data_IF_626344911857
#
_entry.id   IF_626344911857
#
_cell.length_a   1.000
_cell.length_b   1.000
_cell.length_c   1.000
_cell.angle_alpha   90.00
_cell.angle_beta   90.00
_cell.angle_gamma   90.00
#
_symmetry.space_group_name_H-M   'P 1'
#
loop_
_entity.id
_entity.type
_entity.pdbx_description
1 polymer ?
#
# COMPACT_ATOMS: atom_id res chain seq x y z
N UNK A 1 6.83 12.69 -6.98
CA UNK A 1 6.80 11.48 -6.39
C UNK A 1 8.13 11.82 -5.17
N UNK A 2 7.73 11.39 -3.88
CA UNK A 2 9.06 12.21 -3.06
C UNK A 2 8.50 11.91 -1.39
N UNK A 3 9.37 10.80 -1.00
CA UNK A 3 8.69 10.54 0.57
C UNK A 3 8.51 12.06 1.14
N UNK A 4 7.28 12.70 1.82
CA UNK A 4 7.13 13.32 2.29
C UNK A 4 7.15 13.08 4.02
N UNK A 5 8.26 13.99 5.09
CA UNK A 5 8.39 13.82 6.05
C UNK A 5 7.38 14.71 6.58
N UNK A 6 6.96 14.79 7.66
CA UNK A 6 7.09 14.18 9.34
C UNK A 6 5.82 14.33 10.39
N UNK A 7 5.89 13.70 11.10
CA UNK A 7 5.43 13.43 12.33
C UNK A 7 6.42 12.58 13.18
N UNK A 8 7.64 13.81 13.66
CA UNK A 8 8.41 12.95 14.35
C UNK A 8 7.82 13.41 15.72
N UNK A 9 8.45 12.26 16.75
CA UNK A 9 8.21 11.96 18.31
C UNK A 9 8.14 13.29 18.76
N UNK A 10 7.44 14.03 19.19
CA UNK A 10 7.58 15.23 19.53
C UNK A 10 8.62 15.60 20.91
N UNK A 11 8.97 14.23 21.53
CA UNK A 11 10.29 14.06 22.32
C UNK A 11 11.28 12.85 22.12
N UNK A 12 12.15 12.48 21.36
CA UNK A 12 12.87 11.04 21.66
C UNK A 12 13.60 10.13 19.70
N UNK A 13 14.18 9.60 20.49
CA UNK A 13 15.03 8.91 19.06
C UNK A 13 13.92 7.57 18.76
N UNK A 14 13.14 7.88 17.60
CA UNK A 14 12.11 6.83 17.00
C UNK A 14 13.12 5.18 17.13
N UNK A 15 12.05 4.30 17.61
CA UNK A 15 12.88 3.01 17.79
C UNK A 15 12.31 2.12 15.73
N UNK A 16 11.65 2.60 15.73
CA UNK A 16 10.42 2.44 13.76
C UNK A 16 10.66 3.36 13.02
N UNK A 17 10.08 2.95 12.26
CA UNK A 17 9.82 3.61 10.67
C UNK A 17 8.37 3.14 10.57
N UNK A 18 7.41 3.90 10.21
CA UNK A 18 6.39 3.30 9.23
C UNK A 18 6.01 4.23 8.37
N UNK A 19 6.18 3.05 7.33
CA UNK A 19 5.80 4.00 5.89
C UNK A 19 4.26 3.87 5.47
N UNK A 20 3.95 4.52 5.22
CA UNK A 20 2.42 4.74 4.30
C UNK A 20 2.16 4.98 3.19
N UNK A 21 1.43 3.73 2.61
CA UNK A 21 1.34 3.78 0.94
C UNK A 21 -0.16 4.49 0.98
N UNK A 22 -0.60 5.04 0.06
CA UNK A 22 -2.04 5.20 -0.10
C UNK A 22 -2.06 4.44 -1.74
N UNK A 23 -3.69 4.34 -1.68
CA UNK A 23 -4.40 3.98 -2.88
C UNK A 23 -4.85 4.72 -3.71
N UNK A 24 -5.57 4.92 -4.72
CA UNK A 24 -6.04 5.72 -5.49
C UNK A 24 -6.52 7.18 -4.91
N UNK A 25 -6.01 8.29 -5.63
CA UNK A 25 -6.26 9.26 -5.03
C UNK A 25 -7.49 9.92 -5.94
N UNK A 26 -8.14 11.23 -5.40
CA UNK A 26 -8.66 11.61 -6.60
C UNK A 26 -8.09 12.76 -6.97
N UNK A 27 -8.37 13.12 -8.73
CA UNK A 27 -7.80 14.40 -9.40
C UNK A 27 -7.49 15.55 -8.50
N UNK A 28 -6.14 15.87 -7.89
CA UNK A 28 -6.24 17.07 -7.15
C UNK A 28 -6.69 17.02 -5.36
N UNK A 29 -6.78 15.92 -5.21
CA UNK A 29 -6.80 15.49 -4.33
C UNK A 29 -5.67 15.00 -3.63
N UNK A 30 -5.56 15.61 -2.36
CA UNK A 30 -4.22 14.22 -1.42
C UNK A 30 -4.79 13.25 -1.01
N UNK A 31 -4.23 12.13 -1.16
CA UNK A 31 -4.51 10.88 -0.64
C UNK A 31 -5.21 10.83 0.89
N UNK A 32 -4.66 11.62 1.55
CA UNK A 32 -4.75 11.38 3.04
C UNK A 32 -5.28 12.65 3.69
N UNK A 33 -6.13 13.17 3.10
CA UNK A 33 -7.24 14.33 3.28
C UNK A 33 -8.07 13.94 3.38
N UNK A 34 -8.72 12.81 4.02
CA UNK A 34 -10.14 12.89 4.19
C UNK A 34 -9.83 13.72 6.01
N UNK A 35 -10.43 14.90 5.67
CA UNK A 35 -10.54 15.76 6.55
C UNK A 35 -9.20 16.81 7.28
N UNK A 36 -9.17 17.76 7.02
CA UNK A 36 -8.81 19.01 7.65
C UNK A 36 -7.21 19.00 8.29
N UNK A 37 -7.04 17.94 8.79
CA UNK A 37 -4.83 17.83 8.55
C UNK A 37 -4.59 16.94 7.50
N UNK A 38 -3.17 16.89 7.80
CA UNK A 38 -2.46 16.05 7.18
C UNK A 38 -2.25 14.55 8.04
N UNK A 39 -1.55 13.48 7.47
CA UNK A 39 -1.83 11.64 8.50
C UNK A 39 -1.92 12.12 9.81
N UNK A 40 -1.92 12.91 10.69
CA UNK A 40 -2.58 13.58 11.95
C UNK A 40 -2.90 12.52 12.62
N UNK A 41 -4.26 11.83 11.98
CA UNK A 41 -5.41 11.08 12.32
C UNK A 41 -4.52 9.69 12.59
N UNK A 42 -3.63 9.15 11.97
CA UNK A 42 -2.78 7.79 11.82
C UNK A 42 -1.89 8.03 13.28
N UNK A 43 -1.79 9.29 13.28
CA UNK A 43 -0.59 9.64 14.59
C UNK A 43 -1.57 9.42 15.65
N UNK A 44 -2.47 10.34 15.69
CA UNK A 44 -3.29 10.49 16.93
C UNK A 44 -4.12 9.35 17.32
N UNK A 45 -4.87 8.41 16.44
CA UNK A 45 -5.96 7.58 16.13
C UNK A 45 -5.02 6.16 16.05
N UNK A 46 -4.17 5.88 15.35
CA UNK A 46 -3.77 4.52 15.52
C UNK A 46 -1.85 3.70 16.30
N UNK A 47 -0.92 5.21 16.00
CA UNK A 47 0.68 5.36 16.53
C UNK A 47 0.43 6.66 17.24
N UNK A 48 -0.22 7.08 18.09
CA UNK A 48 -0.52 7.75 19.33
C UNK A 48 0.35 7.34 20.32
N UNK A 49 0.84 5.94 20.72
CA UNK A 49 1.73 5.34 21.50
C UNK A 49 2.80 5.00 21.25
N UNK A 50 3.02 4.95 19.57
CA UNK A 50 4.17 4.28 19.13
C UNK A 50 5.33 5.42 19.14
N UNK A 51 6.39 5.11 19.69
CA UNK A 51 7.82 5.78 19.75
C UNK A 51 8.25 5.34 17.61
N UNK A 52 7.46 5.70 16.85
CA UNK A 52 7.97 5.43 14.97
C UNK A 52 7.89 6.99 14.91
N UNK A 53 8.60 6.78 13.67
CA UNK A 53 8.11 7.96 12.63
C UNK A 53 7.22 7.52 11.66
N UNK A 54 6.57 8.24 11.18
CA UNK A 54 5.30 8.25 9.95
C UNK A 54 5.90 9.03 8.98
N UNK A 55 5.94 8.18 8.02
CA UNK A 55 6.93 8.23 6.63
C UNK A 55 5.48 8.26 5.64
N UNK A 56 5.35 8.94 4.34
CA UNK A 56 4.59 8.96 3.43
C UNK A 56 5.06 8.75 2.21
N UNK A 57 4.79 8.06 1.52
CA UNK A 57 5.16 7.78 -0.06
C UNK A 57 3.80 7.81 -0.69
N UNK A 58 4.40 9.12 -1.91
CA UNK A 58 3.19 9.84 -2.67
C UNK A 58 3.92 9.25 -4.01
N UNK A 59 2.41 9.01 -4.57
CA UNK A 59 2.72 8.79 -6.22
C UNK A 59 1.65 9.74 -7.02
N UNK A 60 1.80 9.61 -7.95
CA UNK A 60 1.00 10.62 -9.11
C UNK A 60 -0.18 9.41 -9.45
N UNK A 61 -1.31 10.37 -10.29
CA UNK A 61 -2.14 9.66 -10.79
C UNK A 61 -2.03 8.08 -11.52
N UNK A 62 -2.34 7.06 -10.92
CA UNK A 62 -2.15 5.09 -11.44
C UNK A 62 -2.87 5.37 -12.79
N UNK A 63 -3.41 6.44 -13.40
CA UNK A 63 -4.43 6.48 -14.89
C UNK A 63 -3.46 7.29 -15.59
N UNK A 64 -2.35 7.89 -15.52
CA UNK A 64 -1.38 8.62 -16.30
C UNK A 64 -0.97 8.13 -17.66
N UNK A 65 -1.22 8.95 -19.07
CA UNK A 65 -0.71 8.27 -20.11
C UNK A 65 0.29 7.82 -20.09
N UNK A 66 1.03 8.51 -19.87
CA UNK A 66 2.76 8.27 -20.69
C UNK A 66 3.36 7.09 -19.76
N UNK A 67 2.87 6.87 -18.28
CA UNK A 67 2.98 5.65 -17.23
C UNK A 67 2.11 4.94 -16.42
N UNK A 68 0.95 4.23 -17.11
CA UNK A 68 0.19 4.36 -15.78
C UNK A 68 0.38 2.80 -15.09
N UNK A 69 0.28 2.89 -14.08
CA UNK A 69 0.81 1.83 -12.81
C UNK A 69 -0.25 1.11 -13.03
N UNK A 70 -1.47 0.57 -13.70
CA UNK A 70 -2.21 0.11 -14.11
C UNK A 70 -1.80 -0.93 -14.97
N UNK A 71 -0.49 -0.86 -15.29
CA UNK A 71 0.67 -1.19 -16.57
C UNK A 71 1.95 -2.18 -15.55
N UNK A 72 2.13 -3.40 -16.18
CA UNK A 72 3.44 -3.78 -15.59
C UNK A 72 4.62 -2.77 -15.30
N UNK A 73 5.26 -2.68 -16.53
CA UNK A 73 5.98 -1.14 -16.62
C UNK A 73 5.98 -0.65 -15.80
N UNK A 74 4.86 -0.01 -15.85
CA UNK A 74 4.61 1.67 -15.00
C UNK A 74 4.49 1.47 -13.65
N UNK A 75 3.84 0.02 -12.67
CA UNK A 75 4.06 -0.45 -11.62
C UNK A 75 5.59 -0.24 -11.28
N UNK A 76 5.99 -1.44 -12.01
CA UNK A 76 7.25 -1.52 -11.71
C UNK A 76 8.70 0.14 -11.18
N UNK A 77 8.45 1.06 -12.03
CA UNK A 77 8.75 1.87 -12.47
C UNK A 77 8.63 2.67 -10.97
N UNK A 78 7.36 2.81 -10.05
CA UNK A 78 7.02 3.14 -9.40
C UNK A 78 7.56 2.46 -8.43
N UNK A 79 7.17 1.39 -8.56
CA UNK A 79 7.71 0.17 -6.88
C UNK A 79 9.60 0.12 -7.12
N UNK A 80 10.19 0.84 -8.14
CA UNK A 80 11.78 1.09 -7.80
C UNK A 80 12.01 2.12 -7.32
N UNK A 81 10.92 2.97 -7.37
CA UNK A 81 11.48 4.58 -7.07
C UNK A 81 11.11 4.28 -5.42
N UNK A 82 9.97 3.84 -5.05
CA UNK A 82 9.74 3.55 -3.85
C UNK A 82 10.64 2.79 -2.92
N UNK A 83 11.46 1.65 -3.50
CA UNK A 83 12.32 1.10 -2.62
C UNK A 83 13.68 2.26 -2.71
N UNK A 84 14.15 2.91 -3.60
CA UNK A 84 15.07 3.71 -3.95
C UNK A 84 15.11 5.28 -2.88
N UNK A 85 14.03 5.27 -2.45
CA UNK A 85 13.65 6.43 -1.91
C UNK A 85 13.45 5.86 -0.14
N UNK A 86 13.33 4.41 -0.05
CA UNK A 86 13.56 4.07 1.19
C UNK A 86 15.30 3.61 1.36
N UNK A 87 15.87 3.43 0.14
CA UNK A 87 17.21 3.22 0.93
C UNK A 87 17.75 4.46 1.30
N UNK A 88 17.20 5.35 0.77
CA UNK A 88 17.90 7.02 0.67
C UNK A 88 17.83 7.30 2.41
N UNK A 89 16.25 7.13 2.63
CA UNK A 89 15.67 7.36 4.06
C UNK A 89 16.31 6.47 4.95
N UNK A 90 16.90 5.38 4.98
CA UNK A 90 17.43 4.53 5.89
C UNK A 90 19.24 5.34 6.03
N UNK A 91 19.70 5.55 4.76
CA UNK A 91 21.18 6.02 4.54
C UNK A 91 21.39 6.97 5.25
N UNK A 92 20.14 8.20 5.43
CA UNK A 92 20.03 9.33 6.13
C UNK A 92 19.78 9.47 7.37
N UNK A 93 18.72 8.53 7.67
CA UNK A 93 18.10 8.45 8.94
C UNK A 93 18.23 7.79 9.62
N UNK A 94 19.20 6.71 9.57
CA UNK A 94 19.29 5.11 10.42
C UNK A 94 18.90 3.52 9.58
N UNK A 95 19.13 2.66 10.54
CA UNK A 95 19.18 1.32 10.10
C UNK A 95 17.53 1.03 11.30
N UNK A 96 16.80 1.28 10.96
CA UNK A 96 15.48 1.13 12.21
C UNK A 96 14.53 -0.35 11.42
N UNK A 97 13.64 -0.83 12.16
CA UNK A 97 12.59 -1.40 11.53
C UNK A 97 11.85 -0.93 10.80
N UNK A 98 10.99 -1.58 10.09
CA UNK A 98 9.82 -0.76 8.99
C UNK A 98 8.52 -1.76 8.84
N UNK A 99 7.55 -0.74 9.57
CA UNK A 99 6.14 -1.48 9.10
C UNK A 99 5.49 -0.89 8.05
N UNK A 100 5.20 -1.25 7.03
CA UNK A 100 4.40 -1.05 5.85
C UNK A 100 2.87 -0.63 5.93
N UNK A 101 1.84 0.20 5.99
CA UNK A 101 0.99 0.39 6.19
C UNK A 101 0.49 0.39 4.54
N UNK A 102 -0.38 0.06 3.93
CA UNK A 102 -0.81 0.49 2.37
C UNK A 102 -2.16 0.30 2.24
N UNK A 103 -2.92 1.06 2.00
CA UNK A 103 -4.36 1.59 1.20
C UNK A 103 -4.70 0.79 0.05
N UNK A 104 -5.31 -0.18 -0.45
CA UNK A 104 -6.05 -0.51 -1.80
C UNK A 104 -4.98 -0.46 -2.91
N UNK A 105 -4.94 0.02 -3.82
CA UNK A 105 -4.00 -0.49 -4.95
C UNK A 105 -2.21 -0.28 -4.59
N UNK A 106 -2.41 0.40 -3.60
CA UNK A 106 -0.70 1.04 -2.59
C UNK A 106 -0.22 -0.21 -2.03
N UNK A 107 -1.43 -1.64 -1.71
CA UNK A 107 -0.63 -2.84 -1.76
C UNK A 107 -0.25 -3.67 -2.71
N UNK A 108 -0.70 -3.24 -3.91
CA UNK A 108 0.10 -4.06 -5.20
C UNK A 108 1.18 -3.15 -5.42
N UNK A 109 1.45 -1.94 -5.33
CA UNK A 109 2.50 -1.36 -5.30
C UNK A 109 3.85 -1.85 -4.20
N UNK A 110 3.13 -1.80 -3.04
CA UNK A 110 4.13 -2.87 -2.23
C UNK A 110 4.87 -4.18 -2.10
N UNK A 111 3.71 -4.65 -2.79
CA UNK A 111 4.00 -6.14 -3.12
C UNK A 111 4.92 -6.43 -4.15
N UNK A 112 4.98 -5.43 -5.05
CA UNK A 112 5.91 -5.28 -6.16
C UNK A 112 7.28 -5.10 -6.08
N UNK A 113 7.32 -3.81 -5.25
CA UNK A 113 8.84 -3.21 -4.77
C UNK A 113 9.11 -4.43 -3.91
N UNK A 114 9.02 -5.16 -3.07
CA UNK A 114 9.23 -6.35 -2.70
C UNK A 114 10.06 -7.38 -2.87
N UNK A 115 8.96 -7.94 -4.11
CA UNK A 115 9.43 -8.71 -5.37
C UNK A 115 10.44 -8.49 -6.08
N UNK A 116 10.75 -7.27 -6.36
CA UNK A 116 11.87 -6.85 -6.77
C UNK A 116 13.03 -6.42 -6.02
N UNK A 117 12.38 -6.48 -4.70
CA UNK A 117 14.01 -5.99 -3.86
C UNK A 117 14.19 -7.54 -3.66
N UNK A 118 13.64 -8.78 -3.80
CA UNK A 118 13.49 -10.39 -3.16
C UNK A 118 14.53 -10.68 -4.90
N UNK A 119 14.60 -10.09 -5.86
CA UNK A 119 15.25 -10.31 -6.79
C UNK A 119 16.58 -9.54 -7.23
N UNK A 120 16.89 -8.59 -6.65
CA UNK A 120 18.01 -7.83 -5.94
C UNK A 120 18.39 -7.44 -4.53
N UNK A 121 19.52 -8.49 -4.02
CA UNK A 121 19.47 -8.40 -2.70
C UNK A 121 20.88 -7.54 -2.87
N UNK A 122 21.61 -7.43 -3.94
CA UNK A 122 22.80 -5.97 -4.13
C UNK A 122 22.80 -4.84 -3.90
N UNK A 123 21.26 -4.28 -4.28
CA UNK A 123 20.96 -3.24 -3.90
C UNK A 123 19.95 -3.31 -2.71
N UNK A 124 18.79 -3.88 -2.67
CA UNK A 124 17.68 -3.43 -1.75
C UNK A 124 17.89 -4.75 -0.49
N UNK A 125 19.22 -5.23 -0.09
CA UNK A 125 18.91 -6.55 0.99
C UNK A 125 18.61 -5.58 2.28
N UNK A 126 19.43 -4.65 2.80
CA UNK A 126 18.81 -3.94 3.75
C UNK A 126 17.46 -3.13 4.02
N UNK A 127 16.33 -2.93 2.81
CA UNK A 127 14.91 -2.82 3.11
C UNK A 127 14.31 -3.92 3.07
N UNK A 128 14.63 -5.18 2.47
CA UNK A 128 14.30 -6.76 2.92
C UNK A 128 14.04 -7.26 4.52
N UNK A 129 15.40 -7.09 4.56
CA UNK A 129 15.71 -7.28 6.37
C UNK A 129 15.17 -6.34 7.04
N UNK A 130 14.97 -4.86 6.72
CA UNK A 130 14.40 -4.17 7.44
C UNK A 130 12.90 -4.01 7.67
N UNK A 131 12.05 -4.27 6.74
CA UNK A 131 10.59 -4.96 6.95
C UNK A 131 10.10 -5.89 7.66
N UNK A 132 9.87 -5.70 9.01
CA UNK A 132 9.41 -6.89 9.46
C UNK A 132 7.41 -6.98 9.42
N UNK A 133 6.65 -5.98 9.60
CA UNK A 133 5.09 -5.97 8.81
C UNK A 133 4.72 -5.28 7.64
N UNK A 134 3.97 -6.05 7.25
CA UNK A 134 3.06 -5.37 6.19
C UNK A 134 1.35 -5.29 7.08
N UNK A 135 0.96 -3.95 6.85
CA UNK A 135 -0.36 -4.21 7.08
C UNK A 135 -1.04 -3.58 5.68
N UNK A 136 -2.33 -4.48 5.25
CA UNK A 136 -2.97 -4.10 3.94
C UNK A 136 -4.14 -3.81 4.15
N UNK A 137 -4.85 -2.54 3.77
CA UNK A 137 -5.76 -2.27 4.24
C UNK A 137 -6.70 -2.38 2.93
N UNK A 138 -7.68 -2.60 2.86
CA UNK A 138 -8.86 -2.92 1.48
C UNK A 138 -7.98 -3.40 0.53
N UNK A 139 -6.61 -3.91 0.31
CA UNK A 139 -6.01 -3.79 -0.48
C UNK A 139 -6.31 -5.03 -1.12
N UNK A 140 -6.20 -5.60 -2.37
CA UNK A 140 -6.89 -6.74 -3.46
C UNK A 140 -5.84 -7.88 -3.28
N UNK A 141 -5.71 -8.34 -2.63
CA UNK A 141 -5.00 -10.02 -2.04
C UNK A 141 -5.62 -11.38 -3.15
N UNK A 142 -6.86 -11.59 -2.94
CA UNK A 142 -7.68 -12.56 -3.58
C UNK A 142 -9.11 -11.82 -4.02
N UNK A 143 -9.79 -12.56 -5.19
CA UNK A 143 -10.68 -12.50 -5.75
C UNK A 143 -11.25 -13.64 -6.41
N UNK A 144 -12.49 -13.89 -6.65
CA UNK A 144 -13.14 -15.52 -7.11
C UNK A 144 -13.06 -15.63 -8.40
N UNK A 145 -12.61 -14.44 -9.15
CA UNK A 145 -12.63 -14.36 -10.37
C UNK A 145 -11.98 -13.01 -10.75
N UNK A 146 -11.23 -13.03 -12.27
CA UNK A 146 -10.66 -11.62 -12.92
C UNK A 146 -12.12 -10.55 -13.01
N UNK A 147 -12.84 -10.92 -13.21
CA UNK A 147 -13.96 -9.96 -13.56
C UNK A 147 -14.34 -9.22 -12.47
N UNK A 148 -14.29 -10.09 -10.94
CA UNK A 148 -15.21 -9.44 -9.92
C UNK A 148 -13.82 -8.36 -9.24
N UNK A 149 -12.89 -8.70 -9.86
CA UNK A 149 -11.67 -7.60 -9.52
C UNK A 149 -11.76 -6.81 -10.38
N UNK A 150 -12.50 -6.80 -11.65
CA UNK A 150 -12.16 -5.45 -12.55
C UNK A 150 -13.70 -4.67 -12.14
N UNK A 151 -14.13 -5.42 -11.97
CA UNK A 151 -16.15 -4.48 -10.77
C UNK A 151 -14.86 -3.75 -9.50
N UNK A 152 -14.45 -4.58 -9.00
CA UNK A 152 -13.90 -3.78 -8.00
C UNK A 152 -12.73 -2.41 -8.35
N UNK A 153 -11.81 -2.87 -9.32
CA UNK A 153 -11.44 -1.45 -9.71
C UNK A 153 -12.10 -0.69 -10.38
N UNK A 154 -13.29 -0.75 -11.11
CA UNK A 154 -14.32 0.10 -11.42
C UNK A 154 -14.92 0.59 -10.71
N UNK A 155 -15.44 0.54 -9.42
CA UNK A 155 -16.04 1.01 -8.52
C UNK A 155 -15.16 2.24 -7.65
N UNK A 156 -13.50 1.42 -7.63
CA UNK A 156 -12.55 2.24 -6.74
C UNK A 156 -12.22 3.27 -7.99
N UNK A 157 -12.15 3.37 -8.95
CA UNK A 157 -11.60 4.68 -10.08
C UNK A 157 -13.03 5.50 -10.27
N UNK A 158 -14.20 5.31 -10.61
CA UNK A 158 -15.03 5.77 -10.18
C UNK A 158 -15.07 7.04 -8.99
N UNK A 159 -15.08 6.12 -7.99
CA UNK A 159 -15.33 6.78 -6.70
C UNK A 159 -14.10 7.94 -6.50
N UNK A 160 -12.82 7.54 -7.14
CA UNK A 160 -12.03 8.47 -6.73
C UNK A 160 -12.28 9.64 -7.82
N UNK A 161 -12.57 9.52 -8.64
CA UNK A 161 -13.16 10.48 -9.81
C UNK A 161 -12.23 10.46 -11.05
N UNK A 162 -11.49 9.56 -10.76
CA UNK A 162 -10.06 9.64 -11.18
C UNK A 162 -10.25 9.10 -13.33
N UNK A 163 -10.32 10.16 -13.60
CA UNK A 163 -10.98 9.84 -15.07
C UNK A 163 -9.93 8.84 -16.07
N UNK A 164 -9.73 7.85 -16.56
CA UNK A 164 -8.78 7.49 -17.32
C UNK A 164 -8.65 7.64 -18.48
N UNK A 165 -7.64 8.43 -19.60
CA UNK A 165 -7.85 8.65 -21.07
C UNK A 165 -8.19 7.00 -21.51
N UNK A 166 -7.72 5.86 -21.56
CA UNK A 166 -8.38 4.57 -21.72
C UNK A 166 -9.50 4.07 -21.45
N UNK A 167 -9.93 4.82 -20.92
CA UNK A 167 -11.84 4.35 -20.39
C UNK A 167 -11.83 3.24 -19.07
N UNK A 168 -13.02 3.75 -18.52
CA UNK A 168 -13.36 3.12 -17.09
C UNK A 168 -13.06 1.26 -17.17
N UNK A 169 -13.29 0.82 -18.24
CA UNK A 169 -13.49 -0.60 -18.13
C UNK A 169 -12.05 -1.36 -18.43
N UNK A 170 -11.11 -0.23 -19.46
CA UNK A 170 -10.16 -0.88 -20.22
C UNK A 170 -9.18 -0.39 -18.98
N UNK A 171 -9.11 0.53 -18.23
CA UNK A 171 -8.37 0.72 -16.72
C UNK A 171 -8.75 -0.59 -15.65
N UNK A 172 -9.97 -0.81 -15.69
CA UNK A 172 -9.66 -1.42 -14.35
C UNK A 172 -9.62 -2.69 -15.26
N UNK A 173 -9.69 -3.54 -15.81
CA UNK A 173 -9.50 -4.62 -16.71
C UNK A 173 -7.57 -4.88 -16.63
N UNK A 174 -7.31 -3.90 -16.72
CA UNK A 174 -5.77 -3.34 -17.00
C UNK A 174 -4.79 -3.56 -15.10
N UNK A 175 -5.62 -2.85 -14.51
CA UNK A 175 -5.24 -2.76 -13.18
C UNK A 175 -5.68 -4.41 -12.37
N UNK A 176 -6.61 -5.25 -12.75
CA UNK A 176 -7.32 -6.93 -12.25
C UNK A 176 -6.08 -7.66 -12.91
N UNK A 177 -5.57 -7.14 -14.31
CA UNK A 177 -4.72 -8.36 -14.36
C UNK A 177 -2.84 -8.14 -13.29
N UNK A 178 -2.85 -6.98 -13.49
CA UNK A 178 -1.55 -6.63 -12.98
C UNK A 178 -1.69 -7.14 -11.39
N UNK A 179 -2.82 -6.69 -11.06
CA UNK A 179 -2.71 -6.92 -9.60
C UNK A 179 -2.79 -8.64 -9.53
N UNK A 180 -3.14 -9.55 -10.57
CA UNK A 180 -3.29 -10.88 -10.16
C UNK A 180 -1.62 -11.12 -10.33
N UNK A 181 -1.21 -10.95 -11.45
CA UNK A 181 0.42 -10.99 -11.52
C UNK A 181 1.17 -10.85 -10.51
N UNK A 182 1.00 -9.54 -9.99
CA UNK A 182 1.75 -9.23 -8.41
C UNK A 182 1.62 -10.19 -7.37
N UNK A 183 -0.05 -10.35 -7.10
CA UNK A 183 -0.07 -11.32 -5.92
C UNK A 183 0.71 -12.60 -6.25
N UNK A 184 0.38 -12.69 -6.96
CA UNK A 184 0.95 -14.51 -7.78
C UNK A 184 2.39 -14.15 -7.74
N UNK A 185 3.05 -13.41 -7.88
CA UNK A 185 4.83 -12.91 -7.42
C UNK A 185 4.96 -12.86 -5.95
N UNK A 186 4.30 -11.95 -5.86
CA UNK A 186 4.59 -11.98 -4.46
C UNK A 186 4.64 -12.97 -3.49
N UNK A 187 3.21 -13.92 -3.36
CA UNK A 187 3.30 -15.67 -2.77
C UNK A 187 4.16 -16.05 -3.32
N UNK A 188 4.66 -16.32 -4.76
CA UNK A 188 5.84 -17.05 -4.63
C UNK A 188 6.99 -16.67 -4.63
N UNK A 189 7.17 -15.67 -3.93
CA UNK A 189 8.53 -14.87 -3.45
C UNK A 189 8.90 -15.33 -2.17
N UNK A 190 10.11 -15.40 -1.90
CA UNK A 190 10.56 -15.85 -0.14
C UNK A 190 9.61 -14.50 0.95
N UNK A 191 9.28 -13.42 0.68
CA UNK A 191 9.05 -11.96 1.37
C UNK A 191 7.45 -12.53 2.30
N UNK A 192 6.58 -12.78 2.11
CA UNK A 192 5.71 -13.50 2.92
C UNK A 192 6.09 -14.69 4.38
N UNK A 193 6.96 -15.37 3.78
CA UNK A 193 7.56 -16.27 4.76
C UNK A 193 8.57 -15.36 5.83
N UNK A 194 9.00 -14.03 5.33
CA UNK A 194 9.76 -13.27 6.53
C UNK A 194 9.07 -11.88 7.42
N UNK A 195 7.73 -11.78 7.08
CA UNK A 195 7.21 -10.23 7.43
C UNK A 195 5.93 -10.89 8.02
N UNK A 196 5.62 -10.35 8.99
CA UNK A 196 3.98 -10.04 9.45
C UNK A 196 2.97 -9.59 8.70
N UNK A 197 1.97 -10.51 8.46
CA UNK A 197 1.04 -10.02 7.67
C UNK A 197 -0.64 -9.39 7.77
N UNK A 198 -0.90 -8.52 8.12
CA UNK A 198 -1.81 -8.51 8.51
C UNK A 198 -2.88 -7.36 7.37
N UNK A 199 -3.73 -8.20 7.55
CA UNK A 199 -4.93 -7.91 5.79
C UNK A 199 -6.31 -7.57 7.04
N UNK A 200 -6.63 -6.22 6.54
CA UNK A 200 -7.84 -5.64 7.33
C UNK A 200 -8.87 -5.54 5.89
N UNK A 201 -9.99 -5.84 5.85
CA UNK A 201 -11.09 -6.09 5.07
C UNK A 201 -12.29 -5.91 5.71
N UNK A 202 -13.08 -5.44 4.39
CA UNK A 202 -14.98 -4.91 5.06
C UNK A 202 -15.88 -5.76 3.87
N UNK A 203 -16.77 -6.70 4.47
CA UNK A 203 -17.41 -7.22 3.27
C UNK A 203 -18.79 -6.17 3.03
N UNK A 204 -18.90 -4.97 3.69
CA UNK A 204 -19.88 -4.04 3.30
C UNK A 204 -19.95 -4.00 1.91
N UNK A 205 -21.74 -3.61 1.49
CA UNK A 205 -21.73 -3.71 0.25
C UNK A 205 -21.35 -2.17 -0.70
N UNK A 206 -21.53 -0.87 0.51
CA UNK A 206 -21.37 -0.20 0.23
C UNK A 206 -19.61 0.82 0.37
N UNK A 207 -18.99 1.22 -0.52
CA UNK A 207 -17.96 2.15 -0.28
C UNK A 207 -17.59 2.96 0.56
N UNK A 208 -18.49 3.88 1.55
CA UNK A 208 -18.66 4.73 2.34
C UNK A 208 -18.47 4.03 3.50
N UNK A 209 -19.64 3.03 3.85
CA UNK A 209 -19.53 2.63 4.38
C UNK A 209 -18.40 1.60 5.25
N UNK A 210 -17.64 1.08 3.44
CA UNK A 210 -16.11 0.28 3.75
C UNK A 210 -14.69 0.99 4.64
N UNK A 211 -14.90 2.91 3.80
CA UNK A 211 -14.05 3.77 4.54
C UNK A 211 -14.40 3.45 6.36
N UNK A 212 -15.47 3.73 6.40
CA UNK A 212 -15.86 4.13 7.94
C UNK A 212 -15.57 2.83 8.41
N UNK A 213 -15.90 1.68 8.14
CA UNK A 213 -15.20 0.30 8.69
C UNK A 213 -14.22 -0.25 8.49
N UNK A 214 -13.08 0.10 8.01
CA UNK A 214 -11.81 0.02 8.49
C UNK A 214 -11.07 1.31 8.90
N UNK A 215 -11.36 2.16 9.22
CA UNK A 215 -11.33 3.15 10.43
C UNK A 215 -11.84 2.96 11.57
N UNK A 216 -13.31 2.34 11.88
CA UNK A 216 -13.64 1.40 13.13
C UNK A 216 -13.08 0.17 12.81
N UNK A 217 -11.99 -1.05 12.26
CA UNK A 217 -11.40 -2.23 12.69
C UNK A 217 -10.54 -1.75 12.80
N UNK A 218 -9.41 -0.82 12.68
CA UNK A 218 -8.54 -0.39 12.94
C UNK A 218 -8.11 0.53 14.39
N UNK A 219 -9.03 1.07 14.52
CA UNK A 219 -9.53 1.66 16.22
C UNK A 219 -10.06 1.00 17.35
N UNK A 220 -10.98 -0.25 16.55
CA UNK A 220 -11.50 -1.04 18.01
C UNK A 220 -10.78 -2.53 18.05
N UNK A 221 -9.60 -2.65 17.73
CA UNK A 221 -8.97 -4.02 17.36
C UNK A 221 -9.34 -5.33 17.20
N UNK A 222 -10.49 -4.97 16.51
CA UNK A 222 -11.70 -5.89 15.92
C UNK A 222 -11.23 -6.24 14.31
N UNK A 223 -10.50 -5.78 14.23
CA UNK A 223 -9.77 -6.20 12.87
C UNK A 223 -9.70 -7.86 12.77
N UNK A 224 -10.74 -8.68 11.83
CA UNK A 224 -9.95 -9.72 11.69
C UNK A 224 -9.18 -10.53 11.29
N UNK A 225 -7.99 -10.75 12.11
CA UNK A 225 -7.01 -10.86 11.79
C UNK A 225 -6.79 -12.18 11.40
N UNK A 226 -7.27 -12.09 9.58
CA UNK A 226 -6.06 -13.18 8.92
C UNK A 226 -4.88 -13.32 8.91
N UNK A 227 -4.16 -14.05 10.50
CA UNK A 227 -2.71 -14.30 10.30
C UNK A 227 -2.77 -15.92 10.03
N UNK A 228 -2.78 -15.77 8.31
CA UNK A 228 -2.60 -17.14 7.80
C UNK A 228 -1.45 -16.46 6.75
N UNK A 229 -0.21 -17.68 6.61
CA UNK A 229 0.26 -18.01 5.70
C UNK A 229 -0.77 -18.80 4.52
N UNK A 230 -1.20 -18.03 3.68
CA UNK A 230 -2.24 -18.43 2.64
C UNK A 230 -1.88 -19.00 1.22
N UNK A 231 -0.64 -20.07 1.89
CA UNK A 231 -0.70 -21.36 0.42
C UNK A 231 -1.84 -21.95 0.55
N UNK A 232 -2.81 -21.45 -0.75
CA UNK A 232 -3.64 -22.23 -1.05
C UNK A 232 -3.56 -22.62 -2.43
N UNK A 233 -3.24 -23.67 -2.31
CA UNK A 233 -2.80 -24.47 -3.82
C UNK A 233 -4.18 -25.07 -4.43
N UNK A 234 -4.50 -24.36 -5.89
CA UNK A 234 -5.44 -24.84 -6.68
C UNK A 234 -4.46 -25.41 -7.93
#
# INVERSE_FOLDING_TARGET
MELIKRFDVEDGDPDKDILVVHGLSHSGGSPWYATATEPAWLRQDLFNDSNSNIIAFNYDNVFDSDKPMCTRLGLESVARQLLDDIVAWKASEGDRPFAILSHDIGGVLVKMALVIASGDLGKYSQVLYSVYTLVFIGCPHKTSSIESLANGFAALIYNARSIPDLGLLQAAKLCATVTTDVNHLFLNSNVPLRVQIISVFSEALDPLDRLGAYFVLLKNGHARFETGLMISQN
#
